data_IF_753448816078
#
_entry.id   IF_753448816078
#
_cell.length_a   1.000
_cell.length_b   1.000
_cell.length_c   1.000
_cell.angle_alpha   90.00
_cell.angle_beta   90.00
_cell.angle_gamma   90.00
#
_symmetry.space_group_name_H-M   'P 1'
#
loop_
_entity.id
_entity.type
_entity.pdbx_description
1 polymer ?
#
# COMPACT_ATOMS: atom_id res chain seq x y z
N UNK A 1 40.71 -6.14 -29.47
CA UNK A 1 39.79 -5.32 -29.20
C UNK A 1 38.73 -5.35 -28.07
N UNK A 2 39.15 -5.41 -26.94
CA UNK A 2 39.20 -4.53 -26.23
C UNK A 2 37.97 -2.91 -26.15
N UNK A 3 37.24 -2.74 -24.95
CA UNK A 3 37.13 -1.97 -23.76
C UNK A 3 35.73 -1.02 -23.94
N UNK A 4 35.42 -1.57 -22.25
CA UNK A 4 34.52 -0.52 -21.48
C UNK A 4 33.30 -0.46 -21.97
N UNK A 5 32.52 -0.83 -21.11
CA UNK A 5 32.25 -0.26 -19.88
C UNK A 5 31.39 -0.56 -18.40
N UNK A 6 32.35 -0.55 -17.35
CA UNK A 6 31.38 -0.71 -15.98
C UNK A 6 30.83 0.46 -15.27
N UNK A 7 29.78 0.75 -14.97
CA UNK A 7 29.39 1.53 -13.85
C UNK A 7 27.76 1.59 -13.30
N UNK A 8 27.43 1.23 -12.81
CA UNK A 8 26.18 1.67 -11.73
C UNK A 8 25.53 1.26 -10.77
N UNK A 9 26.47 0.51 -10.02
CA UNK A 9 26.14 0.53 -8.56
C UNK A 9 26.04 2.11 -7.77
N UNK A 10 24.67 1.90 -7.43
CA UNK A 10 24.53 2.62 -6.16
C UNK A 10 23.24 3.28 -6.48
N UNK A 11 22.10 2.24 -5.63
CA UNK A 11 21.01 3.52 -5.35
C UNK A 11 20.53 2.57 -4.09
N UNK A 12 21.02 2.13 -2.81
CA UNK A 12 20.41 2.29 -1.82
C UNK A 12 20.33 3.05 -0.60
N UNK A 13 18.83 3.72 -1.00
CA UNK A 13 19.15 4.73 1.00
C UNK A 13 17.68 5.46 0.68
N UNK A 14 17.51 5.00 1.95
CA UNK A 14 16.54 6.15 2.69
C UNK A 14 15.09 6.56 2.39
N UNK A 15 14.04 6.01 2.05
CA UNK A 15 12.57 6.68 2.68
C UNK A 15 12.37 6.67 3.85
N UNK A 16 13.13 7.31 5.01
CA UNK A 16 12.57 7.70 5.90
C UNK A 16 11.31 8.14 6.49
N UNK A 17 9.98 6.91 7.37
CA UNK A 17 9.28 7.76 7.36
C UNK A 17 9.19 8.98 8.66
N UNK A 18 8.64 9.93 8.05
CA UNK A 18 8.56 11.19 9.18
C UNK A 18 6.80 11.07 9.93
N UNK A 19 7.13 10.92 10.71
CA UNK A 19 5.78 10.65 11.92
C UNK A 19 5.92 11.85 12.62
N UNK A 20 4.59 13.05 11.96
CA UNK A 20 4.75 14.01 12.46
C UNK A 20 3.96 13.70 13.86
N UNK A 21 4.05 14.19 15.65
CA UNK A 21 3.41 13.88 16.80
C UNK A 21 2.96 15.39 16.43
N UNK A 22 1.58 15.42 17.04
CA UNK A 22 0.76 16.74 17.14
C UNK A 22 0.70 16.64 18.52
N UNK A 23 1.43 17.71 19.46
CA UNK A 23 1.45 17.70 20.81
C UNK A 23 -0.35 18.42 21.22
N UNK A 24 -0.85 17.14 22.16
CA UNK A 24 -2.22 17.95 22.51
C UNK A 24 -1.73 18.93 23.66
N UNK A 25 -1.98 20.28 24.10
CA UNK A 25 -1.63 20.91 25.18
C UNK A 25 -2.89 20.94 26.36
N UNK A 26 -3.05 20.61 27.64
CA UNK A 26 -3.83 20.61 28.31
C UNK A 26 -4.05 22.23 29.11
N UNK A 27 -5.33 22.33 28.75
CA UNK A 27 -6.05 23.99 29.00
C UNK A 27 -6.09 24.27 30.49
N UNK A 28 -5.49 25.07 31.20
CA UNK A 28 -5.51 25.65 33.00
C UNK A 28 -6.34 26.03 32.80
N UNK A 29 -7.40 25.47 34.31
CA UNK A 29 -8.07 25.89 34.77
C UNK A 29 -7.95 27.06 35.76
N UNK A 30 -7.82 27.99 35.72
CA UNK A 30 -7.80 28.96 36.93
C UNK A 30 -9.47 28.87 37.57
N UNK A 31 -8.86 29.05 38.53
CA UNK A 31 -9.58 29.47 40.07
C UNK A 31 -9.08 30.07 40.87
N UNK A 32 -9.69 31.59 40.76
CA UNK A 32 -9.18 32.08 42.25
C UNK A 32 -10.21 33.20 41.87
N UNK A 33 -11.17 33.35 42.91
CA UNK A 33 -11.56 34.60 44.01
C UNK A 33 -12.07 34.44 45.50
N UNK A 34 -11.65 34.17 46.17
CA UNK A 34 -11.80 34.32 47.73
C UNK A 34 -11.84 35.73 47.83
N UNK A 35 -12.92 36.98 48.45
CA UNK A 35 -13.72 36.59 49.71
C UNK A 35 -14.32 37.50 49.88
N UNK A 36 -14.82 37.99 50.74
CA UNK A 36 -15.31 38.44 52.39
C UNK A 36 -16.05 39.71 52.02
N UNK A 37 -16.88 40.11 52.16
CA UNK A 37 -17.63 40.81 53.37
C UNK A 37 -17.76 42.08 53.98
N UNK A 38 -18.29 42.82 53.25
CA UNK A 38 -18.55 44.42 53.93
C UNK A 38 -19.88 44.15 55.16
N UNK A 39 -20.17 44.64 55.97
CA UNK A 39 -21.14 44.22 57.31
C UNK A 39 -21.52 45.90 57.24
N UNK A 40 -22.57 46.34 56.90
CA UNK A 40 -23.10 47.63 57.11
C UNK A 40 -25.07 47.78 57.34
N UNK A 41 -25.59 48.55 58.04
CA UNK A 41 -26.56 48.54 58.82
C UNK A 41 -27.93 48.90 57.95
N UNK A 42 -29.05 48.36 58.61
CA UNK A 42 -30.42 48.16 57.74
C UNK A 42 -30.68 50.01 57.75
N UNK A 43 -31.49 50.24 56.63
CA UNK A 43 -32.55 51.46 56.37
C UNK A 43 -33.65 51.00 55.72
N UNK A 44 -34.81 50.27 56.63
CA UNK A 44 -36.00 50.64 55.83
C UNK A 44 -36.52 50.66 54.57
N UNK A 45 -36.89 49.21 53.80
CA UNK A 45 -37.63 48.69 52.90
C UNK A 45 -38.46 47.41 52.72
N UNK A 46 -39.37 47.23 53.58
CA UNK A 46 -40.42 46.11 53.28
C UNK A 46 -40.88 46.76 52.13
N UNK A 47 -40.32 46.37 50.94
CA UNK A 47 -40.93 46.15 49.88
C UNK A 47 -41.14 44.71 49.27
N UNK A 48 -41.99 44.45 49.34
CA UNK A 48 -42.75 43.13 48.50
C UNK A 48 -41.65 42.09 48.09
N UNK A 49 -41.51 40.73 48.80
CA UNK A 49 -40.35 39.30 48.45
C UNK A 49 -41.34 39.11 47.11
N UNK A 50 -41.55 39.67 45.66
CA UNK A 50 -41.78 39.30 44.24
C UNK A 50 -40.74 38.70 44.18
N UNK A 51 -40.35 37.50 44.43
CA UNK A 51 -39.24 36.64 43.73
C UNK A 51 -39.91 36.32 42.30
N UNK A 52 -38.86 37.12 41.25
CA UNK A 52 -39.54 36.94 39.92
C UNK A 52 -39.56 35.38 39.75
N UNK A 53 -40.23 34.66 39.50
CA UNK A 53 -40.03 33.27 38.81
C UNK A 53 -38.99 33.74 37.70
N UNK A 54 -38.19 33.49 37.80
CA UNK A 54 -37.14 33.07 36.40
C UNK A 54 -37.70 32.16 35.34
N UNK A 55 -39.01 32.16 34.98
CA UNK A 55 -39.35 31.72 33.50
C UNK A 55 -37.96 31.89 32.88
N UNK A 56 -37.05 31.00 32.63
CA UNK A 56 -36.47 31.04 31.64
C UNK A 56 -37.44 30.34 30.51
N UNK A 57 -37.37 31.83 29.82
CA UNK A 57 -38.09 30.65 28.13
C UNK A 57 -37.35 29.82 27.75
N UNK A 58 -37.35 28.59 27.75
CA UNK A 58 -36.31 27.63 27.09
C UNK A 58 -36.73 27.89 25.34
N UNK A 59 -35.58 28.64 25.22
CA UNK A 59 -35.43 29.41 24.53
C UNK A 59 -35.46 28.69 22.73
N UNK A 60 -37.13 28.70 22.48
CA UNK A 60 -37.29 28.24 21.09
C UNK A 60 -36.26 28.12 20.38
N UNK A 61 -35.51 27.63 20.24
CA UNK A 61 -34.35 27.42 19.57
C UNK A 61 -34.74 26.80 17.67
N UNK A 62 -35.33 28.05 17.14
CA UNK A 62 -35.19 27.81 15.59
C UNK A 62 -34.38 27.55 14.85
N UNK A 63 -34.45 26.22 14.11
CA UNK A 63 -33.78 25.46 13.54
C UNK A 63 -33.00 27.13 12.47
N UNK A 64 -31.58 27.10 12.33
CA UNK A 64 -31.41 28.19 11.73
C UNK A 64 -31.32 27.77 10.30
N UNK A 65 -31.23 28.97 9.14
CA UNK A 65 -31.19 28.28 7.50
C UNK A 65 -29.75 27.69 7.74
N UNK A 66 -28.83 28.30 8.35
CA UNK A 66 -27.38 28.04 8.51
C UNK A 66 -27.25 26.60 8.60
N UNK A 67 -27.99 25.88 9.60
CA UNK A 67 -27.81 24.66 9.92
C UNK A 67 -28.10 23.67 8.84
N UNK A 68 -29.01 23.84 8.43
CA UNK A 68 -29.32 22.96 7.17
C UNK A 68 -28.42 23.46 6.10
N UNK A 69 -27.64 24.99 5.52
CA UNK A 69 -26.95 24.75 4.37
C UNK A 69 -25.32 24.04 5.02
N UNK A 70 -25.54 24.25 6.48
CA UNK A 70 -23.48 23.92 6.74
C UNK A 70 -23.39 21.97 6.72
N UNK A 71 -25.33 21.68 6.88
CA UNK A 71 -25.08 19.81 6.78
C UNK A 71 -25.20 19.57 5.42
N UNK A 72 -25.99 20.25 4.56
CA UNK A 72 -25.66 20.13 3.24
C UNK A 72 -24.49 20.31 2.76
N UNK A 73 -23.43 21.04 3.02
CA UNK A 73 -22.08 21.45 2.82
C UNK A 73 -21.44 20.17 3.44
N UNK A 74 -21.58 19.64 4.70
CA UNK A 74 -20.90 18.65 5.22
C UNK A 74 -21.03 17.44 4.45
N UNK A 75 -22.19 16.86 4.06
CA UNK A 75 -23.00 15.78 3.54
C UNK A 75 -22.08 16.15 2.06
N UNK A 76 -21.72 16.70 0.93
CA UNK A 76 -21.21 17.24 0.12
C UNK A 76 -19.89 16.41 -0.13
N UNK A 77 -19.05 17.29 0.85
CA UNK A 77 -17.49 17.59 1.21
C UNK A 77 -17.53 15.49 1.68
N UNK A 78 -18.28 14.76 2.57
CA UNK A 78 -18.34 13.47 2.83
C UNK A 78 -18.14 12.84 1.57
N UNK A 79 -19.95 13.25 0.42
CA UNK A 79 -20.29 12.31 -0.31
C UNK A 79 -18.83 12.71 -1.39
N UNK A 80 -18.56 13.47 -1.72
CA UNK A 80 -17.13 13.42 -2.81
C UNK A 80 -15.88 12.74 -2.10
N UNK A 81 -15.84 12.42 -0.79
CA UNK A 81 -15.03 11.36 -0.31
C UNK A 81 -14.50 10.41 -0.81
N UNK A 82 -16.20 9.88 -0.05
CA UNK A 82 -16.33 8.58 -0.27
C UNK A 82 -16.18 8.42 -1.93
N UNK A 83 -17.13 8.90 -2.85
CA UNK A 83 -16.95 8.76 -4.60
C UNK A 83 -15.67 7.95 -4.59
N UNK A 84 -14.84 9.57 -4.29
CA UNK A 84 -13.36 8.55 -4.88
C UNK A 84 -12.39 7.63 -4.02
N UNK A 85 -12.76 7.78 -2.89
CA UNK A 85 -12.41 6.36 -2.07
C UNK A 85 -13.12 4.85 -2.87
N UNK A 86 -13.96 4.88 -3.17
CA UNK A 86 -14.58 4.17 -4.20
C UNK A 86 -14.34 3.63 -5.20
N UNK A 87 -14.21 4.58 -6.12
CA UNK A 87 -13.44 4.72 -7.70
C UNK A 87 -11.95 4.42 -7.50
N UNK A 88 -11.02 4.66 -6.18
CA UNK A 88 -10.13 4.41 -5.76
C UNK A 88 -10.20 2.53 -5.58
N UNK A 89 -10.73 2.29 -4.84
CA UNK A 89 -11.14 0.82 -4.18
C UNK A 89 -11.60 0.03 -5.42
N UNK A 90 -12.43 0.14 -6.55
CA UNK A 90 -12.26 -0.63 -7.76
C UNK A 90 -11.56 -0.27 -8.37
N UNK A 91 -10.35 0.57 -8.79
CA UNK A 91 -9.42 0.39 -9.56
C UNK A 91 -8.63 -0.56 -9.29
N UNK A 92 -8.15 0.08 -7.78
CA UNK A 92 -6.91 -1.12 -7.24
C UNK A 92 -7.70 -2.37 -7.27
N UNK A 93 -8.98 -3.02 -6.78
CA UNK A 93 -9.74 -4.33 -7.33
C UNK A 93 -9.17 -5.21 -8.56
N UNK A 94 -9.41 -3.79 -9.78
CA UNK A 94 -9.27 -4.00 -11.08
C UNK A 94 -7.30 -4.48 -11.64
N UNK A 95 -6.66 -3.63 -10.86
CA UNK A 95 -5.62 -4.14 -10.98
C UNK A 95 -4.24 -4.86 -10.21
N UNK A 96 -5.71 -5.92 -9.23
CA UNK A 96 -4.81 -7.01 -8.05
C UNK A 96 -5.70 -8.06 -9.05
N UNK A 97 -6.73 -7.70 -10.26
CA UNK A 97 -7.05 -9.22 -11.01
C UNK A 97 -6.24 -9.40 -11.96
N UNK A 98 -5.80 -8.32 -12.39
CA UNK A 98 -4.79 -8.08 -13.70
C UNK A 98 -3.76 -9.12 -13.14
N UNK A 99 -3.21 -8.31 -12.02
CA UNK A 99 -1.68 -9.15 -11.53
C UNK A 99 -2.23 -10.80 -10.87
N UNK A 100 -3.19 -10.99 -10.67
CA UNK A 100 -3.94 -12.52 -10.27
C UNK A 100 -3.64 -13.33 -11.45
N UNK A 101 -4.23 -12.69 -12.56
CA UNK A 101 -4.62 -13.23 -14.32
C UNK A 101 -3.21 -14.08 -14.77
N UNK A 102 -2.20 -12.49 -14.43
CA UNK A 102 -0.83 -12.59 -15.52
C UNK A 102 0.00 -13.29 -14.02
N UNK A 103 -0.07 -13.82 -13.04
CA UNK A 103 0.59 -14.19 -12.42
C UNK A 103 -0.15 -16.24 -12.74
N UNK A 104 -0.82 -16.47 -12.98
CA UNK A 104 -1.26 -17.37 -13.51
C UNK A 104 -1.02 -18.10 -14.84
N UNK A 105 -1.10 -17.10 -15.51
CA UNK A 105 -0.14 -17.58 -16.88
C UNK A 105 1.37 -17.51 -16.72
N UNK A 106 1.73 -16.70 -16.05
CA UNK A 106 3.54 -17.19 -15.44
C UNK A 106 3.48 -18.57 -15.10
N UNK A 107 2.82 -18.95 -13.95
CA UNK A 107 2.76 -20.24 -13.36
C UNK A 107 2.49 -21.36 -14.11
N UNK A 108 1.74 -21.45 -15.05
CA UNK A 108 1.14 -21.96 -16.27
C UNK A 108 2.50 -22.30 -17.27
N UNK A 109 2.98 -21.41 -17.73
CA UNK A 109 3.96 -21.45 -18.15
C UNK A 109 5.84 -21.78 -17.66
N UNK A 110 6.03 -21.58 -16.46
CA UNK A 110 6.49 -21.97 -15.92
C UNK A 110 6.56 -23.66 -15.32
N UNK A 111 5.24 -23.89 -15.10
CA UNK A 111 4.96 -25.54 -14.81
C UNK A 111 5.01 -26.56 -16.35
N UNK A 112 4.68 -26.17 -17.39
CA UNK A 112 5.19 -26.23 -18.75
C UNK A 112 6.61 -26.09 -18.94
N UNK A 113 7.50 -25.46 -18.50
CA UNK A 113 8.83 -25.33 -18.92
C UNK A 113 9.12 -26.30 -18.06
N UNK A 114 8.90 -26.32 -16.68
CA UNK A 114 9.34 -27.51 -15.66
C UNK A 114 9.37 -28.66 -15.61
N UNK A 115 8.29 -29.19 -16.75
CA UNK A 115 8.17 -30.41 -17.10
C UNK A 115 8.96 -31.21 -18.45
N UNK A 116 9.95 -30.04 -18.72
CA UNK A 116 10.65 -30.41 -19.78
C UNK A 116 11.90 -31.36 -19.29
N UNK A 117 11.87 -32.42 -19.77
CA UNK A 117 13.02 -33.30 -19.96
C UNK A 117 13.41 -33.99 -21.16
N UNK A 118 14.82 -34.03 -21.19
CA UNK A 118 16.07 -33.41 -20.19
C UNK A 118 15.29 -31.69 -20.02
N UNK A 119 16.19 -31.28 -19.06
CA UNK A 119 16.47 -29.48 -18.90
C UNK A 119 17.43 -29.57 -19.51
N UNK A 120 17.31 -27.98 -20.50
CA UNK A 120 18.21 -27.64 -21.24
C UNK A 120 18.71 -26.10 -21.27
N UNK A 121 20.19 -25.96 -20.92
CA UNK A 121 19.96 -24.12 -20.82
C UNK A 121 19.76 -23.59 -22.12
N UNK A 122 18.88 -22.35 -22.29
CA UNK A 122 18.07 -21.64 -23.30
C UNK A 122 17.38 -20.77 -22.91
N UNK A 123 16.41 -20.04 -23.47
CA UNK A 123 15.40 -19.23 -23.19
C UNK A 123 14.29 -18.74 -24.30
N UNK A 124 13.05 -18.71 -23.82
CA UNK A 124 12.54 -19.33 -24.89
C UNK A 124 11.22 -17.63 -24.81
N UNK A 125 10.83 -17.22 -25.80
CA UNK A 125 9.82 -15.82 -25.61
C UNK A 125 8.83 -15.56 -26.72
N UNK A 126 7.44 -15.20 -26.06
CA UNK A 126 6.36 -15.35 -27.03
C UNK A 126 5.60 -14.19 -26.35
N UNK A 127 4.12 -14.13 -27.05
CA UNK A 127 2.91 -13.79 -26.89
C UNK A 127 1.74 -14.79 -26.64
N UNK A 128 1.26 -14.31 -25.47
CA UNK A 128 -0.15 -15.33 -25.31
C UNK A 128 -1.28 -15.00 -26.39
N UNK A 129 -1.60 -16.29 -26.69
CA UNK A 129 -3.01 -16.50 -27.69
C UNK A 129 -3.70 -15.27 -27.96
N UNK A 130 -4.15 -14.55 -26.83
CA UNK A 130 -5.29 -13.27 -26.96
C UNK A 130 -4.07 -11.96 -27.35
N UNK A 131 -2.97 -11.94 -27.23
CA UNK A 131 -2.29 -11.09 -27.71
C UNK A 131 -1.48 -10.23 -26.47
N UNK A 132 -2.54 -10.20 -25.08
CA UNK A 132 -2.45 -9.24 -23.97
C UNK A 132 -0.93 -9.92 -23.04
N UNK A 133 -0.26 -10.77 -23.37
CA UNK A 133 0.70 -10.88 -21.98
C UNK A 133 2.23 -11.15 -23.15
N UNK A 134 3.15 -10.65 -22.96
CA UNK A 134 4.29 -10.81 -23.52
C UNK A 134 5.47 -11.44 -22.43
N UNK A 135 5.99 -12.66 -22.94
CA UNK A 135 6.60 -13.43 -21.93
C UNK A 135 7.63 -14.01 -22.11
N UNK A 136 8.59 -13.95 -21.55
CA UNK A 136 10.03 -14.55 -21.88
C UNK A 136 10.41 -15.74 -20.04
N UNK A 137 11.15 -17.07 -20.82
CA UNK A 137 10.80 -17.97 -20.30
C UNK A 137 13.31 -17.85 -20.21
N UNK A 138 13.74 -18.15 -19.13
CA UNK A 138 14.96 -18.96 -19.30
C UNK A 138 15.09 -19.96 -18.61
N UNK A 139 15.84 -20.71 -18.78
CA UNK A 139 16.45 -22.04 -18.13
C UNK A 139 17.92 -21.63 -17.91
N UNK A 140 18.93 -22.02 -16.86
CA UNK A 140 20.30 -21.64 -16.41
C UNK A 140 20.54 -22.97 -15.04
N UNK A 141 21.42 -22.76 -14.90
CA UNK A 141 22.16 -23.41 -14.24
C UNK A 141 21.92 -22.81 -12.63
N UNK A 142 21.76 -23.38 -11.52
CA UNK A 142 21.61 -23.00 -10.51
C UNK A 142 22.10 -23.35 -9.45
N UNK A 143 23.31 -22.70 -9.16
CA UNK A 143 24.72 -22.41 -8.10
C UNK A 143 23.93 -21.92 -6.80
N UNK A 144 24.04 -22.99 -5.85
CA UNK A 144 23.37 -22.36 -4.82
C UNK A 144 24.22 -21.53 -3.91
N UNK A 145 23.30 -20.43 -2.74
CA UNK A 145 24.26 -19.98 -1.90
C UNK A 145 25.37 -20.25 -0.71
N UNK A 146 26.89 -20.12 -1.42
CA UNK A 146 27.53 -20.79 -0.06
C UNK A 146 28.14 -22.33 -0.78
N UNK A 147 27.93 -22.75 -2.03
CA UNK A 147 28.92 -23.57 -2.48
C UNK A 147 30.23 -23.28 -2.74
N UNK A 148 30.95 -23.33 -2.39
CA UNK A 148 32.21 -23.47 -2.87
C UNK A 148 32.59 -23.85 -4.38
N UNK A 149 33.88 -22.82 -4.66
CA UNK A 149 34.37 -23.46 -6.14
C UNK A 149 34.67 -24.76 -6.18
N UNK A 150 35.33 -25.93 -5.03
CA UNK A 150 35.38 -27.15 -5.76
C UNK A 150 34.13 -27.99 -5.60
N UNK A 151 32.95 -27.53 -4.81
CA UNK A 151 31.69 -28.38 -4.84
C UNK A 151 30.75 -27.92 -6.16
N UNK A 152 31.12 -26.69 -7.09
CA UNK A 152 30.69 -26.47 -8.31
C UNK A 152 31.24 -27.15 -9.03
N UNK A 153 32.41 -27.14 -8.69
CA UNK A 153 33.62 -28.26 -9.95
C UNK A 153 33.03 -29.69 -10.45
N UNK A 154 33.13 -30.00 -8.91
CA UNK A 154 32.15 -31.62 -8.41
C UNK A 154 30.79 -31.44 -9.39
N UNK A 155 30.17 -30.43 -8.99
CA UNK A 155 28.77 -30.50 -9.20
C UNK A 155 29.17 -30.31 -10.87
N UNK A 156 29.48 -29.34 -11.79
CA UNK A 156 29.63 -29.66 -12.94
C UNK A 156 29.73 -30.86 -13.75
N UNK A 157 30.90 -31.57 -13.12
CA UNK A 157 31.12 -33.39 -13.71
C UNK A 157 30.06 -34.35 -13.08
N UNK A 158 29.08 -33.68 -12.79
CA UNK A 158 27.78 -34.76 -12.39
C UNK A 158 26.52 -35.03 -13.09
N UNK A 159 25.81 -36.07 -13.53
CA UNK A 159 24.43 -36.27 -14.49
C UNK A 159 23.39 -35.57 -14.35
N UNK A 160 23.42 -35.02 -13.00
CA UNK A 160 22.65 -34.17 -12.22
C UNK A 160 22.83 -32.90 -11.77
N UNK A 161 22.40 -32.06 -12.07
CA UNK A 161 22.58 -30.31 -11.28
C UNK A 161 21.13 -29.77 -11.04
N UNK A 162 21.56 -28.95 -10.29
CA UNK A 162 20.52 -27.62 -9.92
C UNK A 162 20.20 -26.71 -11.38
N UNK A 163 18.79 -26.60 -11.91
CA UNK A 163 18.32 -25.47 -12.78
C UNK A 163 17.65 -24.74 -11.92
N UNK A 164 17.64 -23.51 -12.65
CA UNK A 164 16.28 -22.63 -11.89
C UNK A 164 16.23 -21.91 -13.57
N UNK A 165 14.79 -22.13 -13.50
CA UNK A 165 13.77 -21.81 -14.13
C UNK A 165 13.38 -20.52 -14.19
N UNK A 166 12.96 -19.46 -14.59
CA UNK A 166 12.64 -18.55 -14.84
C UNK A 166 11.50 -17.83 -15.45
N UNK A 167 10.37 -17.41 -15.46
CA UNK A 167 9.52 -16.69 -16.07
C UNK A 167 8.76 -15.75 -16.06
N UNK A 168 9.18 -14.16 -17.12
CA UNK A 168 8.66 -13.08 -16.74
C UNK A 168 7.66 -13.00 -17.43
N UNK A 169 6.78 -12.04 -17.31
CA UNK A 169 4.92 -11.81 -17.87
C UNK A 169 5.28 -10.23 -17.74
N UNK A 170 4.83 -10.00 -18.50
CA UNK A 170 4.43 -8.42 -18.92
C UNK A 170 3.48 -7.59 -19.49
N UNK A 171 3.14 -7.01 -19.54
CA UNK A 171 1.40 -6.21 -20.20
C UNK A 171 1.37 -4.79 -20.08
N UNK A 172 0.55 -3.75 -20.71
CA UNK A 172 0.20 -2.94 -20.62
C UNK A 172 0.00 -2.28 -19.61
N UNK A 173 -0.23 -1.45 -18.37
CA UNK A 173 -0.71 -1.02 -17.41
C UNK A 173 -1.75 0.16 -17.82
N UNK A 174 -2.55 0.79 -16.77
CA UNK A 174 -3.44 2.12 -17.06
C UNK A 174 -2.12 2.91 -16.89
N UNK A 175 -1.68 4.24 -17.93
CA UNK A 175 -1.29 5.24 -18.41
C UNK A 175 0.09 4.44 -18.85
N UNK A 176 0.27 3.16 -19.82
CA UNK A 176 1.05 3.31 -20.28
C UNK A 176 2.49 2.71 -19.90
N UNK A 177 2.42 2.86 -18.11
CA UNK A 177 3.68 2.39 -17.80
C UNK A 177 3.95 0.49 -17.97
N UNK A 178 4.67 0.02 -18.50
CA UNK A 178 4.39 -1.60 -18.75
C UNK A 178 4.61 -2.22 -17.03
N UNK A 179 3.31 -3.31 -16.88
CA UNK A 179 3.55 -3.75 -16.07
C UNK A 179 4.09 -5.32 -16.08
N UNK A 180 4.57 -5.39 -14.80
CA UNK A 180 5.57 -7.01 -15.35
C UNK A 180 5.33 -8.02 -13.75
N UNK A 181 5.40 -9.53 -14.14
CA UNK A 181 5.41 -10.41 -12.80
C UNK A 181 6.21 -11.42 -13.26
N UNK A 182 7.17 -11.94 -12.16
CA UNK A 182 8.30 -12.48 -12.60
C UNK A 182 8.28 -14.05 -11.66
N UNK A 183 8.05 -15.16 -12.04
CA UNK A 183 7.96 -16.31 -11.27
C UNK A 183 9.70 -17.24 -11.46
N UNK A 184 9.94 -17.56 -10.21
CA UNK A 184 11.27 -18.39 -10.40
C UNK A 184 10.98 -19.94 -9.85
N UNK A 185 11.56 -21.07 -10.24
CA UNK A 185 11.79 -22.37 -9.50
C UNK A 185 12.93 -22.93 -9.62
N UNK A 186 13.70 -23.90 -9.06
CA UNK A 186 14.74 -24.56 -8.69
C UNK A 186 14.47 -25.76 -8.89
N UNK A 187 14.86 -26.23 -10.15
CA UNK A 187 14.87 -28.26 -10.22
C UNK A 187 16.18 -29.01 -10.39
N UNK A 188 16.36 -29.90 -9.25
CA UNK A 188 17.20 -30.80 -9.66
C UNK A 188 16.76 -31.43 -11.19
N UNK A 189 17.96 -32.05 -12.13
CA UNK A 189 17.35 -32.67 -13.75
C UNK A 189 18.69 -33.18 -13.86
N UNK A 190 18.43 -33.89 -14.51
CA UNK A 190 20.18 -34.95 -15.58
C UNK A 190 20.25 -33.55 -16.60
N UNK A 191 21.38 -33.57 -17.07
CA UNK A 191 22.10 -32.58 -17.94
C UNK A 191 21.90 -33.58 -18.78
N UNK A 192 21.73 -32.97 -20.14
CA UNK A 192 21.58 -33.44 -21.42
C UNK A 192 23.18 -34.24 -21.62
N UNK A 193 23.39 -34.80 -22.06
CA UNK A 193 25.06 -35.63 -22.53
C UNK A 193 25.28 -34.53 -23.97
#
# INVERSE_FOLDING_TARGET
>A
MQSYCAASLRRCAHLATKRSALAVLPGTVSRLAAGRLATGPAHNALHSLEAPLRSNPASAAGFSLLEVLVAFIILALVGTALFELFGGALNNASAADEYSRAALFAESRLTAAALETPLREGGDQGVSEDGKYAWAKKIEPYVAPGTTADEDRLGQLSAVRLWRISVTVSWPGTLGNQRSVSLASVRLARKQP
#
